data_IF_830609715981
#
_entry.id   IF_830609715981
#
_cell.length_a   1.000
_cell.length_b   1.000
_cell.length_c   1.000
_cell.angle_alpha   90.00
_cell.angle_beta   90.00
_cell.angle_gamma   90.00
#
_symmetry.space_group_name_H-M   'P 1'
#
loop_
_entity.id
_entity.type
_entity.pdbx_description
1 polymer ?
#
# COMPACT_ATOMS: atom_id res chain seq x y z
N UNK A 1 24.88 -26.31 -19.16
CA UNK A 1 23.96 -26.95 -20.07
C UNK A 1 23.23 -27.95 -19.22
N UNK A 2 21.93 -28.27 -18.39
CA UNK A 2 21.00 -26.86 -19.07
C UNK A 2 20.30 -26.48 -17.80
N UNK A 3 19.91 -25.31 -17.75
CA UNK A 3 19.20 -24.18 -17.11
C UNK A 3 17.74 -24.25 -17.49
N UNK A 4 17.24 -25.85 -17.26
CA UNK A 4 15.55 -26.25 -18.33
C UNK A 4 14.68 -26.21 -17.05
N UNK A 5 15.10 -26.96 -16.10
CA UNK A 5 13.81 -27.18 -15.68
C UNK A 5 13.15 -26.80 -13.72
N UNK A 6 13.44 -25.79 -13.01
CA UNK A 6 13.25 -25.10 -12.56
C UNK A 6 11.93 -23.91 -12.90
N UNK A 7 11.79 -23.64 -14.01
CA UNK A 7 10.92 -22.71 -14.19
C UNK A 7 9.34 -23.40 -14.11
N UNK A 8 9.36 -24.59 -14.22
CA UNK A 8 7.92 -25.78 -14.70
C UNK A 8 7.14 -25.49 -13.18
N UNK A 9 8.13 -25.29 -12.06
CA UNK A 9 7.30 -25.23 -11.12
C UNK A 9 7.38 -23.92 -10.30
N UNK A 10 7.26 -23.12 -10.67
CA UNK A 10 7.24 -21.20 -10.05
C UNK A 10 5.91 -21.00 -10.23
N UNK A 11 5.33 -20.68 -8.67
CA UNK A 11 4.35 -20.47 -9.38
C UNK A 11 4.26 -19.19 -10.11
N UNK A 12 4.94 -18.38 -10.39
CA UNK A 12 5.11 -17.62 -11.41
C UNK A 12 4.37 -16.83 -12.61
N UNK A 13 4.29 -17.95 -12.36
CA UNK A 13 3.42 -18.81 -14.30
C UNK A 13 2.23 -19.27 -13.89
N UNK A 14 1.40 -18.78 -13.09
CA UNK A 14 0.41 -18.55 -12.22
C UNK A 14 0.01 -16.81 -12.60
N UNK A 15 0.82 -16.41 -12.39
CA UNK A 15 0.22 -14.31 -12.56
C UNK A 15 0.24 -14.03 -13.84
N UNK A 16 -0.34 -14.84 -14.58
CA UNK A 16 -0.82 -14.64 -16.24
C UNK A 16 -1.89 -13.20 -15.92
N UNK A 17 -1.93 -12.02 -16.52
CA UNK A 17 -2.90 -11.36 -16.44
C UNK A 17 -4.13 -11.72 -17.11
N UNK A 18 -5.24 -11.21 -16.82
CA UNK A 18 -6.86 -11.94 -17.06
C UNK A 18 -6.63 -11.31 -18.32
N UNK A 19 -7.76 -11.61 -19.79
CA UNK A 19 -7.92 -10.54 -20.65
C UNK A 19 -9.51 -10.02 -20.73
N UNK A 20 -9.23 -8.90 -20.95
CA UNK A 20 -10.89 -7.85 -21.51
C UNK A 20 -11.40 -8.08 -20.05
N UNK A 21 -10.82 -7.77 -18.86
CA UNK A 21 -11.38 -7.43 -17.80
C UNK A 21 -12.01 -5.95 -17.70
N UNK A 22 -12.88 -5.54 -17.33
CA UNK A 22 -13.85 -4.45 -17.42
C UNK A 22 -13.44 -3.33 -16.82
N UNK A 23 -12.24 -2.80 -16.69
CA UNK A 23 -12.00 -1.38 -16.18
C UNK A 23 -12.53 -0.45 -16.21
N UNK A 24 -13.02 -0.08 -14.81
CA UNK A 24 -13.87 1.76 -15.17
C UNK A 24 -13.23 2.65 -15.45
N UNK A 25 -13.65 3.53 -16.51
CA UNK A 25 -13.50 4.96 -17.00
C UNK A 25 -13.46 5.84 -16.23
N UNK A 26 -14.09 5.64 -14.56
CA UNK A 26 -14.60 6.47 -14.11
C UNK A 26 -13.63 6.18 -12.83
N UNK A 27 -12.36 7.16 -12.44
CA UNK A 27 -11.39 6.70 -11.27
C UNK A 27 -12.40 6.86 -10.08
N UNK A 28 -12.46 6.17 -8.70
CA UNK A 28 -12.89 6.45 -7.70
C UNK A 28 -11.93 8.01 -7.35
N UNK A 29 -12.97 8.37 -5.91
CA UNK A 29 -12.47 9.81 -5.59
C UNK A 29 -11.37 9.77 -4.75
N UNK A 30 -11.03 8.98 -4.23
CA UNK A 30 -10.06 8.37 -3.34
C UNK A 30 -10.07 6.98 -2.71
N UNK A 31 -9.17 5.89 -3.12
CA UNK A 31 -8.92 4.67 -2.18
C UNK A 31 -7.73 4.62 -1.84
N UNK A 32 -7.20 4.79 -0.96
CA UNK A 32 -5.84 4.53 -0.30
C UNK A 32 -5.98 2.79 -0.69
N UNK A 33 -4.81 2.38 -1.44
CA UNK A 33 -5.16 0.75 -1.56
C UNK A 33 -4.32 0.14 -0.02
N UNK A 34 -4.98 -0.36 0.36
CA UNK A 34 -4.68 -1.21 1.10
C UNK A 34 -4.24 -2.91 0.98
N UNK A 35 -3.02 -3.10 0.94
CA UNK A 35 -3.10 -4.81 1.07
C UNK A 35 -3.06 -5.11 2.13
N UNK A 36 -3.52 -6.65 2.15
CA UNK A 36 -3.67 -7.71 3.50
C UNK A 36 -2.38 -7.59 4.47
N UNK A 37 -1.55 -7.68 3.58
CA UNK A 37 -0.22 -7.42 4.65
C UNK A 37 1.07 -6.85 4.05
N UNK A 38 1.80 -6.81 4.71
CA UNK A 38 3.26 -5.41 4.51
C UNK A 38 4.36 -6.92 4.82
N UNK A 39 5.32 -6.80 3.66
CA UNK A 39 6.44 -7.51 3.37
C UNK A 39 7.88 -6.41 3.68
N UNK A 40 8.42 -6.13 4.48
CA UNK A 40 9.75 -5.78 4.40
C UNK A 40 11.12 -6.45 3.84
N UNK A 41 10.52 -6.30 2.73
CA UNK A 41 12.13 -6.93 1.65
C UNK A 41 12.94 -5.91 0.91
N UNK A 42 14.24 -6.53 0.29
CA UNK A 42 14.46 -5.69 -0.44
C UNK A 42 14.03 -6.07 -2.13
N UNK A 43 13.37 -7.05 -2.37
CA UNK A 43 12.72 -6.87 -3.23
C UNK A 43 11.18 -5.82 -3.51
N UNK A 44 10.78 -5.45 -2.09
CA UNK A 44 9.39 -4.62 -2.42
C UNK A 44 10.17 -3.30 -2.06
N UNK A 45 11.10 -2.91 -1.69
CA UNK A 45 11.71 -2.22 -1.87
C UNK A 45 12.73 -1.52 -2.68
N UNK A 46 12.61 -2.08 -4.06
CA UNK A 46 13.52 -1.71 -5.27
C UNK A 46 13.04 -1.73 -6.38
N UNK A 47 11.52 -2.49 -6.18
CA UNK A 47 9.92 -2.56 -7.21
C UNK A 47 9.63 -1.16 -6.54
N UNK A 48 9.13 -0.66 -5.68
CA UNK A 48 8.80 0.62 -4.97
C UNK A 48 9.66 1.74 -5.90
N UNK A 49 11.07 1.76 -5.09
CA UNK A 49 12.28 2.88 -5.96
C UNK A 49 11.76 2.76 -7.48
N UNK A 50 11.56 1.26 -8.37
CA UNK A 50 11.55 1.57 -9.22
C UNK A 50 10.40 2.55 -10.05
N UNK A 51 8.99 2.22 -9.56
CA UNK A 51 8.00 2.82 -9.59
C UNK A 51 8.21 4.04 -9.38
N UNK A 52 8.61 4.74 -8.23
CA UNK A 52 8.85 5.84 -8.25
C UNK A 52 9.73 7.05 -8.92
N UNK A 53 11.05 6.01 -9.71
CA UNK A 53 11.74 6.56 -10.69
C UNK A 53 11.48 6.59 -12.02
N UNK A 54 10.17 5.77 -12.32
CA UNK A 54 9.73 5.70 -13.85
C UNK A 54 8.77 7.15 -13.78
N UNK A 55 8.00 7.28 -12.64
CA UNK A 55 7.10 8.35 -12.41
C UNK A 55 7.56 9.55 -11.91
N UNK A 56 8.77 9.75 -12.42
CA UNK A 56 9.84 10.64 -11.67
C UNK A 56 9.63 12.07 -12.19
N UNK A 57 9.28 12.21 -13.20
CA UNK A 57 9.33 13.21 -14.68
C UNK A 57 7.63 14.19 -13.83
N UNK A 58 6.80 13.12 -13.83
CA UNK A 58 5.03 13.38 -13.91
C UNK A 58 5.16 14.32 -12.16
N UNK A 59 5.66 13.04 -11.40
CA UNK A 59 5.80 13.42 -9.67
C UNK A 59 6.67 14.98 -10.24
N UNK A 60 7.81 15.49 -10.64
CA UNK A 60 7.88 16.67 -10.59
C UNK A 60 7.19 17.75 -11.28
N UNK A 61 6.50 17.59 -12.20
CA UNK A 61 5.34 18.11 -12.63
C UNK A 61 4.13 18.34 -11.33
N UNK A 62 3.96 17.67 -10.88
CA UNK A 62 2.79 17.52 -9.81
C UNK A 62 3.15 18.41 -8.80
N UNK A 63 4.49 17.97 -8.07
CA UNK A 63 4.93 18.44 -7.09
C UNK A 63 5.06 20.57 -7.41
N UNK A 64 5.47 20.58 -8.31
CA UNK A 64 5.59 22.47 -9.16
C UNK A 64 4.37 22.64 -8.70
N UNK A 65 3.51 21.77 -9.54
CA UNK A 65 2.05 22.66 -9.08
C UNK A 65 1.30 22.47 -7.97
N UNK A 66 2.20 21.61 -7.03
CA UNK A 66 1.14 22.02 -5.77
C UNK A 66 2.24 23.09 -5.08
N UNK A 67 3.04 23.09 -5.43
CA UNK A 67 3.94 24.10 -4.58
C UNK A 67 3.22 25.29 -5.06
N UNK A 68 2.95 26.09 -6.34
CA UNK A 68 2.42 26.97 -6.84
C UNK A 68 0.80 27.40 -5.80
N UNK A 69 0.22 26.16 -6.02
CA UNK A 69 -1.10 26.11 -4.90
C UNK A 69 -0.83 26.70 -3.38
N UNK A 70 0.39 25.73 -2.94
CA UNK A 70 0.28 26.86 -1.75
C UNK A 70 1.64 27.92 -1.89
N UNK A 71 1.32 28.83 -2.85
CA UNK A 71 2.04 30.20 -2.65
C UNK A 71 1.57 31.39 -1.95
N UNK A 72 0.31 31.17 -2.01
CA UNK A 72 -0.02 31.77 -0.79
C UNK A 72 -0.24 32.14 0.75
N UNK A 73 0.26 30.93 1.04
CA UNK A 73 0.67 30.30 2.29
C UNK A 73 1.93 30.96 2.86
N UNK A 74 2.05 31.46 4.24
CA UNK A 74 3.61 32.00 4.71
C UNK A 74 4.49 30.88 4.60
N UNK A 75 5.50 31.68 4.32
CA UNK A 75 6.62 31.07 4.04
C UNK A 75 6.79 29.41 4.94
N UNK A 76 6.47 29.86 6.31
CA UNK A 76 6.36 28.46 7.45
C UNK A 76 5.76 27.52 7.09
N UNK A 77 4.45 27.76 6.65
CA UNK A 77 3.06 27.33 7.03
C UNK A 77 3.29 26.44 4.92
N UNK A 78 3.96 27.18 3.60
CA UNK A 78 4.48 26.14 2.61
C UNK A 78 5.24 25.34 2.97
N UNK A 79 6.39 25.67 3.94
CA UNK A 79 7.43 24.50 3.70
C UNK A 79 7.18 23.36 4.43
N UNK A 80 5.93 24.04 5.65
CA UNK A 80 5.41 22.71 6.81
C UNK A 80 4.29 21.50 5.39
N UNK A 81 3.69 22.27 4.79
CA UNK A 81 2.90 21.71 4.05
C UNK A 81 3.88 20.66 2.99
N UNK A 82 4.80 21.69 2.22
CA UNK A 82 5.56 20.52 0.85
C UNK A 82 6.02 19.77 1.47
N UNK A 83 6.96 19.73 2.76
CA UNK A 83 7.34 18.71 3.92
C UNK A 83 6.36 17.27 4.25
N UNK A 84 5.01 17.86 4.50
CA UNK A 84 4.12 16.82 3.92
C UNK A 84 3.10 16.03 2.91
N UNK A 85 3.38 16.98 2.00
CA UNK A 85 2.70 16.54 0.18
C UNK A 85 4.39 15.58 -0.18
N UNK A 86 5.31 16.03 0.45
CA UNK A 86 6.65 14.73 -0.18
C UNK A 86 6.79 13.70 0.58
N UNK A 87 6.20 13.93 1.75
CA UNK A 87 6.32 12.40 2.85
C UNK A 87 5.07 11.64 1.70
N UNK A 88 3.57 12.37 1.85
CA UNK A 88 2.27 11.34 0.64
C UNK A 88 3.20 10.67 -0.42
N UNK A 89 3.57 11.46 -1.26
CA UNK A 89 4.12 11.46 -2.63
C UNK A 89 5.36 10.20 -2.55
N UNK A 90 6.01 9.84 -1.13
CA UNK A 90 6.35 8.68 -1.39
C UNK A 90 5.18 7.32 -1.08
N UNK A 91 4.13 7.24 -0.63
CA UNK A 91 3.28 6.52 -0.13
C UNK A 91 2.26 6.24 -1.39
N UNK A 92 2.60 6.80 -2.54
CA UNK A 92 0.73 6.73 -2.88
C UNK A 92 1.34 6.53 -4.82
N UNK A 93 1.04 5.79 -5.38
CA UNK A 93 1.05 5.95 -7.01
C UNK A 93 1.07 7.18 -7.61
N UNK A 94 1.87 7.62 -8.78
CA UNK A 94 1.41 8.96 -9.36
C UNK A 94 -0.34 8.93 -9.50
N UNK A 95 -0.61 7.96 -10.41
CA UNK A 95 -2.45 7.96 -10.08
C UNK A 95 -3.19 8.01 -9.08
N UNK A 96 -2.90 7.44 -7.83
CA UNK A 96 -3.45 8.20 -6.61
C UNK A 96 -3.09 9.24 -5.81
N UNK A 97 -1.84 9.59 -6.17
CA UNK A 97 -1.59 11.29 -5.95
C UNK A 97 -2.07 12.35 -6.38
N UNK A 98 -2.43 12.44 -7.72
CA UNK A 98 -3.36 13.44 -8.72
C UNK A 98 -4.45 13.16 -8.50
N UNK A 99 -5.01 11.87 -7.89
CA UNK A 99 -6.37 11.79 -7.09
C UNK A 99 -6.45 12.50 -5.98
N UNK A 100 -5.25 12.52 -5.25
CA UNK A 100 -5.64 13.16 -3.25
C UNK A 100 -5.01 14.26 -3.46
N UNK A 101 -3.69 14.73 -4.65
CA UNK A 101 -3.34 16.22 -4.67
C UNK A 101 -4.73 17.44 -4.58
N UNK A 102 -5.61 17.63 -4.98
CA UNK A 102 -6.65 18.52 -5.08
C UNK A 102 -7.27 18.57 -3.47
N UNK A 103 -7.18 17.43 -2.78
CA UNK A 103 -7.68 17.52 -1.20
C UNK A 103 -6.50 17.65 -0.31
N UNK A 104 -5.19 17.21 -0.61
CA UNK A 104 -4.18 17.78 -0.34
C UNK A 104 -3.94 19.18 -0.03
N UNK A 105 -4.41 20.12 -0.99
CA UNK A 105 -4.50 21.43 -1.29
C UNK A 105 -5.29 21.64 -0.22
N UNK A 106 -6.86 21.67 -0.30
CA UNK A 106 -7.53 22.02 0.19
C UNK A 106 -7.58 21.78 2.08
N UNK A 107 -6.83 20.48 1.95
CA UNK A 107 -6.20 20.99 3.80
C UNK A 107 -5.33 21.37 4.06
N UNK A 108 -4.42 22.00 3.31
CA UNK A 108 -3.71 22.50 3.80
C UNK A 108 -3.77 24.07 3.90
N UNK A 109 -5.17 24.53 3.39
CA UNK A 109 -6.04 25.84 3.76
C UNK A 109 -6.90 25.58 4.72
N UNK A 110 -7.07 24.59 5.44
CA UNK A 110 -8.13 24.36 6.64
C UNK A 110 -7.58 24.00 7.42
N UNK A 111 -6.37 23.54 7.55
CA UNK A 111 -5.72 22.83 8.80
C UNK A 111 -4.64 23.55 9.28
N UNK A 112 -4.93 23.98 10.52
CA UNK A 112 -3.43 24.23 11.12
C UNK A 112 -2.70 23.94 11.47
N UNK A 113 -1.37 23.89 11.24
CA UNK A 113 -0.23 22.67 11.10
C UNK A 113 -0.15 21.96 13.45
N UNK A 114 -0.64 23.26 13.92
CA UNK A 114 -1.14 22.77 15.41
C UNK A 114 -1.66 21.66 15.52
N UNK A 115 -2.99 21.66 14.55
CA UNK A 115 -4.14 20.66 14.48
C UNK A 115 -3.32 19.38 13.87
N UNK A 116 -2.94 19.10 13.07
CA UNK A 116 -1.98 17.80 12.35
C UNK A 116 -1.05 17.51 13.90
N UNK A 117 0.02 18.37 14.19
CA UNK A 117 0.42 17.73 15.46
C UNK A 117 -0.06 17.39 16.70
N UNK A 118 -1.91 17.73 16.92
CA UNK A 118 -2.38 17.29 17.83
C UNK A 118 -2.97 15.95 17.42
N UNK A 119 -3.80 15.82 16.35
CA UNK A 119 -4.23 14.44 15.85
C UNK A 119 -2.97 13.16 15.85
N UNK A 120 -1.93 13.52 15.60
CA UNK A 120 -0.63 12.56 15.27
C UNK A 120 -0.52 12.07 16.79
N UNK A 121 -0.61 13.34 17.93
CA UNK A 121 -0.71 12.65 19.25
C UNK A 121 -1.64 11.62 19.85
N UNK A 122 -2.55 12.02 19.39
CA UNK A 122 -4.03 10.90 19.77
C UNK A 122 -4.17 9.72 19.01
N UNK A 123 -3.34 9.69 17.97
CA UNK A 123 -3.32 8.30 17.09
C UNK A 123 -2.29 7.66 18.08
N UNK A 124 -0.97 8.23 17.99
CA UNK A 124 0.26 7.70 18.80
C UNK A 124 -0.36 7.08 20.50
N UNK A 125 -0.82 8.09 21.17
CA UNK A 125 -1.64 7.64 22.60
C UNK A 125 -2.13 6.52 22.42
N UNK A 126 -3.21 6.41 21.31
CA UNK A 126 -4.11 5.08 20.59
C UNK A 126 -3.78 3.91 20.68
N UNK A 127 -2.43 4.31 19.43
CA UNK A 127 -1.22 2.87 19.28
C UNK A 127 -0.69 2.57 20.01
N UNK A 128 -0.35 3.52 21.48
CA UNK A 128 0.26 2.92 22.45
C UNK A 128 -0.58 2.02 23.71
N UNK A 129 -1.72 2.32 23.51
CA UNK A 129 -2.50 1.76 24.38
C UNK A 129 -3.12 0.14 23.67
N UNK A 130 -2.09 -0.34 22.87
CA UNK A 130 -2.56 -1.61 22.03
C UNK A 130 -1.96 -2.24 22.14
N UNK A 131 -1.56 -3.97 22.56
CA UNK A 131 -0.68 -5.18 22.62
C UNK A 131 0.13 -5.22 21.13
N UNK A 132 0.48 -4.00 20.45
CA UNK A 132 1.79 -4.14 19.41
C UNK A 132 2.83 -4.62 19.68
N UNK A 133 3.26 -5.68 18.30
CA UNK A 133 4.33 -6.13 18.44
C UNK A 133 5.76 -4.97 18.64
N UNK A 134 6.31 -5.37 19.56
CA UNK A 134 7.89 -4.42 19.58
C UNK A 134 9.37 -5.39 18.67
N UNK A 135 9.36 -4.82 17.73
CA UNK A 135 9.93 -5.06 16.54
C UNK A 135 10.71 -3.71 15.89
N UNK A 136 11.89 -3.45 14.89
CA UNK A 136 12.08 -2.06 14.36
C UNK A 136 10.98 -2.07 13.07
N UNK A 137 10.79 -3.07 12.48
CA UNK A 137 9.67 -3.15 11.76
C UNK A 137 8.51 -2.29 11.72
N UNK A 138 7.99 -3.11 13.08
CA UNK A 138 6.35 -2.33 13.37
C UNK A 138 7.01 -0.45 13.88
N UNK A 139 8.20 -0.31 14.30
CA UNK A 139 7.94 1.19 14.93
C UNK A 139 8.38 1.84 13.59
N UNK A 140 9.12 1.25 12.49
CA UNK A 140 8.94 2.09 11.59
C UNK A 140 7.36 2.70 10.76
N UNK A 141 6.61 0.97 10.52
CA UNK A 141 5.20 1.07 10.70
C UNK A 141 4.58 2.27 10.61
N UNK A 142 4.55 1.83 12.46
CA UNK A 142 4.03 2.95 12.96
C UNK A 142 4.23 4.24 13.17
N UNK A 143 5.42 4.55 12.58
CA UNK A 143 5.73 6.02 12.69
C UNK A 143 5.37 6.74 11.78
N UNK A 144 5.51 5.36 10.08
CA UNK A 144 4.70 6.25 9.06
C UNK A 144 3.28 6.28 8.92
N UNK A 145 2.38 4.98 9.13
CA UNK A 145 0.73 5.55 9.91
C UNK A 145 0.61 6.77 10.36
N UNK A 146 1.14 6.64 11.85
CA UNK A 146 0.72 8.62 12.30
C UNK A 146 0.98 9.72 11.34
N UNK A 147 2.10 10.05 10.09
CA UNK A 147 2.25 10.41 10.02
C UNK A 147 1.47 10.65 8.80
N UNK A 148 0.63 9.49 8.38
CA UNK A 148 0.24 9.38 6.73
C UNK A 148 -1.87 9.71 6.94
N UNK A 149 -2.26 8.85 8.08
CA UNK A 149 -3.40 8.54 8.39
C UNK A 149 -3.88 10.10 8.80
N UNK A 150 -3.35 11.27 9.43
CA UNK A 150 -3.86 12.41 9.76
C UNK A 150 -4.19 12.82 8.87
N UNK A 151 -3.69 12.78 7.12
CA UNK A 151 -3.29 13.49 5.86
C UNK A 151 -4.97 12.79 5.26
N UNK A 152 -5.10 11.50 5.03
CA UNK A 152 -5.40 10.70 4.74
C UNK A 152 -7.04 10.30 5.28
N UNK A 153 -7.45 10.33 6.48
CA UNK A 153 -8.44 10.15 7.05
C UNK A 153 -8.70 11.24 7.60
N UNK A 154 -10.55 11.37 7.87
CA UNK A 154 -10.96 12.58 8.71
C UNK A 154 -10.99 12.21 10.62
N UNK A 155 -10.89 13.00 10.98
CA UNK A 155 -10.87 12.80 12.20
C UNK A 155 -11.54 11.57 12.96
N UNK A 156 -13.23 11.85 12.40
CA UNK A 156 -13.91 10.91 12.66
C UNK A 156 -13.88 9.43 12.10
N UNK A 157 -13.47 9.22 11.60
CA UNK A 157 -12.53 7.32 11.10
C UNK A 157 -11.04 7.53 11.81
N UNK A 158 -10.48 8.17 12.49
CA UNK A 158 -9.38 8.04 12.60
C UNK A 158 -8.66 6.97 13.32
N UNK A 159 -9.96 6.70 14.36
CA UNK A 159 -9.55 5.12 15.37
C UNK A 159 -10.32 4.21 14.43
N UNK A 160 -11.31 3.93 13.96
CA UNK A 160 -11.20 2.80 12.61
C UNK A 160 -10.00 2.56 11.46
N UNK A 161 -9.65 3.30 11.06
CA UNK A 161 -8.33 3.31 10.48
C UNK A 161 -7.59 3.06 11.04
N UNK A 162 -7.18 2.91 12.43
CA UNK A 162 -5.99 2.66 13.30
C UNK A 162 -6.31 1.30 14.04
N UNK A 163 -7.75 0.70 13.94
CA UNK A 163 -7.97 -0.41 14.55
C UNK A 163 -7.63 -1.32 13.00
N UNK A 164 -7.92 -0.84 12.16
CA UNK A 164 -7.29 -1.60 10.99
C UNK A 164 -6.29 -2.10 10.41
N UNK A 165 -5.54 -0.78 10.81
CA UNK A 165 -4.00 -0.40 10.77
C UNK A 165 -3.50 -1.85 12.17
N UNK A 166 -3.64 -2.43 13.33
CA UNK A 166 -3.37 -2.81 14.28
C UNK A 166 -3.34 -4.38 14.05
N UNK A 167 -4.90 -4.84 13.49
CA UNK A 167 -5.05 -5.97 12.55
C UNK A 167 -3.77 -6.41 12.00
N UNK A 168 -3.92 -5.34 10.65
CA UNK A 168 -2.65 -5.75 9.42
C UNK A 168 -1.37 -5.57 9.96
N UNK A 169 -0.98 -4.86 10.77
CA UNK A 169 0.00 -4.82 11.73
C UNK A 169 0.88 -6.24 12.13
N UNK A 170 -0.19 -6.26 12.87
CA UNK A 170 -0.05 -7.74 14.27
C UNK A 170 0.16 -9.05 13.19
N UNK A 171 -0.82 -9.21 11.74
CA UNK A 171 -0.88 -10.13 10.90
C UNK A 171 0.84 -10.04 10.15
N UNK A 172 1.36 -9.04 10.09
CA UNK A 172 2.46 -8.68 9.42
C UNK A 172 3.59 -8.68 10.32
N UNK A 173 3.97 -9.04 11.80
CA UNK A 173 4.78 -8.80 12.63
C UNK A 173 5.98 -9.86 12.30
N UNK A 174 5.55 -10.83 12.23
CA UNK A 174 6.44 -12.30 11.50
C UNK A 174 6.80 -12.00 10.29
N UNK A 175 8.57 -11.31 10.26
CA UNK A 175 8.68 -11.26 8.91
C UNK A 175 9.74 -12.10 8.36
N UNK A 176 9.56 -13.47 8.76
CA UNK A 176 10.40 -14.57 8.91
C UNK A 176 10.39 -15.18 7.15
N UNK A 177 10.96 -15.63 6.51
CA UNK A 177 11.10 -16.25 4.99
C UNK A 177 9.68 -16.97 5.30
N UNK A 178 9.76 -17.82 6.22
CA UNK A 178 8.35 -18.71 5.95
C UNK A 178 7.22 -18.23 5.97
N UNK A 179 6.79 -17.01 7.16
CA UNK A 179 5.30 -16.54 7.13
C UNK A 179 5.31 -15.46 5.83
N UNK A 180 6.79 -14.50 5.20
CA UNK A 180 6.17 -14.16 4.13
C UNK A 180 5.77 -14.89 2.22
N UNK A 181 6.67 -16.18 2.52
CA UNK A 181 6.34 -17.20 1.63
C UNK A 181 5.37 -17.38 1.62
N UNK A 182 4.35 -17.81 3.11
CA UNK A 182 2.54 -18.17 3.17
C UNK A 182 1.86 -16.64 2.50
N UNK A 183 2.40 -15.62 2.87
CA UNK A 183 1.61 -14.36 2.73
C UNK A 183 1.57 -14.48 0.91
N UNK A 184 2.24 -14.77 0.51
CA UNK A 184 2.87 -14.76 -1.01
C UNK A 184 2.24 -15.63 -1.63
N UNK A 185 2.09 -16.69 -0.87
CA UNK A 185 1.08 -18.00 -1.73
C UNK A 185 -0.29 -17.72 -1.25
N UNK A 186 -0.53 -17.12 -0.41
CA UNK A 186 -2.07 -16.71 0.29
C UNK A 186 -2.78 -15.38 -0.93
N UNK A 187 -1.95 -14.76 -1.12
CA UNK A 187 -2.11 -13.51 -1.98
C UNK A 187 -2.41 -13.57 -3.70
N UNK A 188 -1.21 -15.19 -4.34
CA UNK A 188 -1.63 -15.29 -5.71
C UNK A 188 -2.58 -15.89 -5.50
N UNK A 189 -3.02 -17.33 -4.65
CA UNK A 189 -4.05 -17.86 -4.69
C UNK A 189 -5.93 -17.26 -4.48
N UNK A 190 -5.17 -16.17 -3.88
CA UNK A 190 -6.40 -14.93 -3.57
C UNK A 190 -7.13 -14.93 -5.24
N UNK A 191 -5.91 -13.85 -5.67
CA UNK A 191 -5.90 -13.15 -6.80
C UNK A 191 -6.24 -14.29 -8.02
N UNK A 192 -6.22 -15.55 -8.33
CA UNK A 192 -6.74 -16.68 -8.80
C UNK A 192 -8.15 -16.85 -8.50
N UNK A 193 -8.68 -16.65 -7.05
CA UNK A 193 -10.15 -16.92 -6.87
C UNK A 193 -10.79 -16.08 -6.56
N UNK A 194 -10.78 -14.69 -7.09
CA UNK A 194 -11.37 -13.54 -7.11
C UNK A 194 -12.06 -13.68 -8.73
N UNK A 195 -13.27 -12.76 -8.77
CA UNK A 195 -13.68 -12.67 -10.36
C UNK A 195 -13.30 -11.72 -10.72
N UNK A 196 -13.68 -11.25 -11.99
CA UNK A 196 -12.96 -9.94 -12.75
C UNK A 196 -13.82 -8.69 -12.19
N UNK A 197 -14.47 -8.81 -11.50
CA UNK A 197 -15.62 -7.66 -10.73
C UNK A 197 -14.60 -6.95 -9.75
N UNK A 198 -14.09 -8.38 -8.53
CA UNK A 198 -13.23 -8.46 -7.21
C UNK A 198 -11.94 -7.74 -7.66
N UNK A 199 -11.12 -8.54 -9.11
CA UNK A 199 -9.55 -7.62 -9.39
C UNK A 199 -10.22 -6.10 -9.94
N UNK A 200 -11.40 -6.20 -10.41
CA UNK A 200 -11.75 -4.46 -11.02
C UNK A 200 -12.38 -3.29 -9.77
N UNK A 201 -12.58 -4.04 -9.11
CA UNK A 201 -12.71 -3.37 -7.55
C UNK A 201 -11.46 -2.94 -6.78
N UNK A 202 -10.92 -4.23 -6.87
CA UNK A 202 -9.76 -4.13 -5.88
C UNK A 202 -8.36 -3.07 -6.62
N UNK A 203 -8.12 -3.09 -7.87
CA UNK A 203 -6.94 -2.57 -8.37
C UNK A 203 -7.77 -1.09 -9.32
N UNK A 204 -8.54 -0.86 -9.44
CA UNK A 204 -9.03 -0.04 -9.81
C UNK A 204 -8.87 0.14 -11.43
N UNK A 205 -7.56 0.08 -11.78
CA UNK A 205 -7.28 0.15 -13.29
C UNK A 205 -5.87 -0.76 -13.63
N UNK A 206 -5.88 -1.17 -14.78
CA UNK A 206 -4.93 -2.19 -15.75
C UNK A 206 -3.37 -1.89 -14.76
N UNK A 207 -2.65 -0.69 -14.91
CA UNK A 207 -1.57 -0.69 -14.59
C UNK A 207 -1.13 -0.81 -13.03
N UNK A 208 -1.99 -0.66 -12.29
CA UNK A 208 -2.11 -1.01 -11.20
C UNK A 208 -2.23 -2.51 -10.82
N UNK A 209 -3.07 -2.94 -11.54
CA UNK A 209 -3.09 -4.82 -11.58
C UNK A 209 -1.66 -5.35 -12.24
N UNK A 210 -1.35 -4.54 -13.41
CA UNK A 210 0.00 -5.32 -13.91
C UNK A 210 0.86 -5.27 -12.86
N UNK A 211 1.21 -4.26 -12.18
CA UNK A 211 2.06 -3.58 -11.29
C UNK A 211 2.54 -4.41 -9.90
N UNK A 212 1.14 -5.08 -9.60
CA UNK A 212 1.35 -5.88 -8.75
C UNK A 212 1.34 -7.45 -9.10
N UNK A 213 1.02 -7.66 -10.24
CA UNK A 213 1.24 -9.07 -10.99
C UNK A 213 2.87 -8.94 -10.80
N UNK A 214 3.29 -7.98 -11.06
CA UNK A 214 4.98 -7.91 -11.93
C UNK A 214 5.41 -8.19 -10.10
N UNK A 215 4.79 -7.51 -8.79
CA UNK A 215 5.78 -7.32 -8.24
C UNK A 215 5.06 -8.94 -7.18
N UNK A 216 4.85 -9.80 -7.13
CA UNK A 216 4.55 -10.96 -6.97
C UNK A 216 4.81 -11.56 -7.35
N UNK A 217 5.48 -11.95 -8.82
CA UNK A 217 6.26 -12.40 -9.73
C UNK A 217 7.24 -12.49 -9.20
N UNK A 218 8.13 -11.23 -9.09
CA UNK A 218 9.24 -11.16 -8.35
C UNK A 218 9.40 -11.57 -6.39
N UNK A 219 8.56 -11.32 -5.87
CA UNK A 219 8.54 -12.15 -4.80
C UNK A 219 8.17 -13.62 -4.60
N UNK A 220 7.60 -14.13 -5.90
CA UNK A 220 7.61 -16.00 -5.95
C UNK A 220 8.78 -16.39 -6.17
N UNK A 221 9.38 -15.78 -7.21
CA UNK A 221 11.15 -15.97 -6.88
C UNK A 221 11.96 -15.80 -6.16
N UNK A 222 12.07 -15.11 -5.08
CA UNK A 222 12.52 -14.88 -4.00
C UNK A 222 12.73 -15.75 -2.74
N UNK A 223 10.96 -16.19 -2.54
CA UNK A 223 10.59 -16.81 -1.48
C UNK A 223 10.59 -18.55 -2.14
N UNK A 224 10.49 -18.32 -3.57
CA UNK A 224 10.60 -20.41 -3.69
C UNK A 224 9.55 -20.64 -3.80
N UNK A 225 8.48 -19.88 -3.99
CA UNK A 225 6.88 -20.23 -3.90
C UNK A 225 6.43 -21.18 -5.13
N UNK A 226 6.37 -22.40 -4.83
CA UNK A 226 5.73 -23.47 -5.51
C UNK A 226 4.65 -23.48 -5.67
N UNK A 227 3.95 -24.11 -7.18
CA UNK A 227 2.90 -23.85 -7.21
C UNK A 227 1.70 -25.38 -6.47
N UNK A 228 2.24 -26.12 -5.94
CA UNK A 228 1.74 -26.52 -4.90
C UNK A 228 1.53 -25.95 -3.68
N UNK A 229 1.97 -25.45 -3.37
CA UNK A 229 1.82 -24.50 -1.94
C UNK A 229 0.73 -23.46 -2.10
N UNK A 230 0.75 -23.02 -3.55
CA UNK A 230 -0.28 -22.38 -3.78
C UNK A 230 -1.89 -22.84 -3.48
N UNK A 231 -1.81 -23.88 -4.43
CA UNK A 231 -2.66 -25.14 -4.32
C UNK A 231 -3.23 -25.78 -3.03
N UNK A 232 -2.65 -25.87 -1.99
CA UNK A 232 -2.58 -26.29 -0.66
C UNK A 232 -3.70 -25.32 0.28
N UNK A 233 -3.78 -24.24 -0.10
CA UNK A 233 -3.89 -22.92 0.72
C UNK A 233 -6.00 -23.22 0.55
N UNK A 234 -6.37 -23.32 1.66
CA UNK A 234 -8.08 -23.37 1.85
C UNK A 234 -8.57 -22.27 1.35
N UNK A 235 -9.91 -22.28 1.34
CA UNK A 235 -11.22 -21.13 1.18
C UNK A 235 -10.79 -20.45 2.55
N UNK A 236 -10.95 -21.46 3.49
CA UNK A 236 -11.04 -20.67 4.98
C UNK A 236 -9.78 -19.91 5.22
N UNK A 237 -8.53 -20.28 4.83
CA UNK A 237 -6.89 -19.31 5.13
C UNK A 237 -7.67 -18.31 4.42
N UNK A 238 -8.25 -18.02 3.10
CA UNK A 238 -8.21 -17.04 2.02
C UNK A 238 -9.31 -16.46 2.95
N UNK A 239 -10.23 -16.62 3.42
CA UNK A 239 -11.52 -15.62 4.19
C UNK A 239 -10.54 -14.38 4.90
N UNK A 240 -9.95 -15.74 5.99
CA UNK A 240 -8.86 -14.94 6.90
C UNK A 240 -8.04 -13.82 6.41
N UNK A 241 -7.62 -14.20 5.54
CA UNK A 241 -6.62 -13.55 4.90
C UNK A 241 -6.92 -11.80 4.22
N UNK A 242 -8.17 -11.63 3.78
CA UNK A 242 -8.70 -10.40 3.46
C UNK A 242 -9.80 -9.48 4.22
N UNK A 243 -10.05 -10.63 5.15
CA UNK A 243 -11.65 -9.79 6.13
C UNK A 243 -10.64 -9.87 7.57
N UNK A 244 -10.57 -8.78 8.00
CA UNK A 244 -10.17 -8.30 9.37
C UNK A 244 -11.02 -8.70 10.39
N UNK A 245 -12.46 -8.47 9.80
CA UNK A 245 -13.64 -8.48 10.85
C UNK A 245 -14.16 -9.82 11.32
N UNK A 246 -13.39 -10.43 10.96
CA UNK A 246 -13.88 -12.07 11.52
C UNK A 246 -12.78 -12.54 12.84
#
# INVERSE_FOLDING_TARGET
MTLGETDALSASNLLKPRACLPWKTEKRQFAYRVRPYFIDNRIVRDHRNRVLAEEGKARAVLRDSIDGELAALSAAERRFWMSEFRFVETTLTLNQLAIYAPAFVRLSQIMPRKMVFCRRMIVRKYLDGHPLPKSPFFSTLARHFVRSSVLFFPSERLTAAADRFIVLATRSADQSRAANRQRVALHIRSIHLMSDAEICELYEDEDEYLEELALLADLTRHYGVGVDEVFRISAAEIGHFWSPDR
#
